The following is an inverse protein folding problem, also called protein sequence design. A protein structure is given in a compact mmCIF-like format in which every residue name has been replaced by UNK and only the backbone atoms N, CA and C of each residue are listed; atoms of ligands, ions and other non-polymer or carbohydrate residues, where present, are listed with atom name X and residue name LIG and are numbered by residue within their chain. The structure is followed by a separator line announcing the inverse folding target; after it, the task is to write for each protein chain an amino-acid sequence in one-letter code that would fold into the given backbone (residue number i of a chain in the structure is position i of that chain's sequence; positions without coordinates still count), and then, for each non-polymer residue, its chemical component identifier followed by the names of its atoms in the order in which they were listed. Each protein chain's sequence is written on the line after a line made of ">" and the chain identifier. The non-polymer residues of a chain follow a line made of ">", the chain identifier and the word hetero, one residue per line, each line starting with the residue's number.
data_IF_781826421763
#
_entry.id   IF_781826421763
#
_cell.length_a   1.000
_cell.length_b   1.000
_cell.length_c   1.000
_cell.angle_alpha   90.00
_cell.angle_beta   90.00
_cell.angle_gamma   90.00
#
_symmetry.space_group_name_H-M   'P 1'
#
loop_
_entity.id
_entity.type
_entity.pdbx_description
1 polymer ?
#
# COMPACT_ATOMS: atom_id res chain seq x y z
N UNK A 1 12.18 -4.48 -1.06
CA UNK A 1 12.05 -3.08 -0.83
C UNK A 1 11.15 -2.31 -0.10
N UNK A 2 9.95 -3.11 0.06
CA UNK A 2 8.87 -2.97 0.92
C UNK A 2 8.93 -2.96 2.41
N UNK A 3 9.59 -4.27 2.50
CA UNK A 3 10.00 -4.62 3.44
C UNK A 3 11.16 -4.21 4.06
N UNK A 4 12.06 -3.47 3.60
CA UNK A 4 13.29 -2.06 3.88
C UNK A 4 12.06 -0.92 4.33
N UNK A 5 11.23 -0.70 3.69
CA UNK A 5 10.50 0.44 4.48
C UNK A 5 9.02 0.30 5.48
N UNK A 6 8.68 -0.81 5.61
CA UNK A 6 7.69 -1.24 7.24
C UNK A 6 8.83 -1.22 8.12
N UNK A 7 9.92 -2.23 8.18
CA UNK A 7 11.29 -2.17 8.72
C UNK A 7 11.62 -0.44 9.70
N UNK A 8 11.31 0.24 8.69
CA UNK A 8 11.72 1.81 9.69
C UNK A 8 10.57 2.40 9.83
N UNK A 9 9.69 1.87 10.17
CA UNK A 9 8.54 2.57 11.11
C UNK A 9 8.04 3.26 10.00
N UNK A 10 7.58 3.43 8.97
CA UNK A 10 7.10 4.08 7.62
C UNK A 10 5.74 3.11 8.02
N UNK A 11 4.69 4.79 7.74
CA UNK A 11 3.22 4.69 7.90
C UNK A 11 2.70 3.51 6.40
N UNK A 12 2.52 2.06 6.36
CA UNK A 12 1.90 1.81 5.12
C UNK A 12 0.61 2.05 4.70
N UNK A 13 0.18 2.65 5.13
CA UNK A 13 -1.40 3.21 5.34
C UNK A 13 -1.06 5.15 4.54
N UNK A 14 0.02 5.66 4.48
CA UNK A 14 0.40 6.96 3.96
C UNK A 14 -0.32 6.94 2.50
N UNK A 15 -1.12 8.16 2.89
CA UNK A 15 -1.56 8.63 1.20
C UNK A 15 -0.64 9.73 0.72
N UNK A 16 -0.76 9.62 -0.48
CA UNK A 16 -0.06 10.80 -1.78
C UNK A 16 -0.82 12.06 -1.82
N UNK A 17 -0.18 13.09 -2.65
CA UNK A 17 -1.00 13.54 -3.14
C UNK A 17 -2.76 13.79 -3.31
N UNK A 18 -2.84 13.01 -4.02
CA UNK A 18 -3.95 12.58 -4.76
C UNK A 18 -5.02 11.59 -3.89
N UNK A 19 -4.21 11.55 -2.48
CA UNK A 19 -5.01 10.65 -1.48
C UNK A 19 -5.12 9.40 -1.41
N UNK A 20 -4.28 8.61 -2.34
CA UNK A 20 -4.29 7.36 -2.53
C UNK A 20 -2.91 6.38 -1.84
N UNK A 21 -3.16 5.91 -1.53
CA UNK A 21 -2.08 4.54 -0.70
C UNK A 21 -1.52 3.89 -1.42
N UNK A 22 -0.37 3.28 -1.69
CA UNK A 22 0.21 2.63 -1.62
C UNK A 22 -0.15 1.18 -2.35
N UNK A 23 -1.03 0.73 -2.29
CA UNK A 23 -2.01 -0.09 -2.16
C UNK A 23 -2.89 0.08 -3.03
N UNK A 24 -3.55 1.05 -3.14
CA UNK A 24 -4.39 1.82 -4.24
C UNK A 24 -3.48 1.72 -5.34
N UNK A 25 -2.22 1.74 -5.64
CA UNK A 25 -1.54 2.52 -6.69
C UNK A 25 -1.11 1.16 -7.52
N UNK A 26 -0.65 0.18 -6.60
CA UNK A 26 -0.58 -0.99 -7.05
C UNK A 26 -1.60 -1.90 -7.56
N UNK A 27 -2.81 -1.53 -7.53
CA UNK A 27 -3.80 -2.42 -8.08
C UNK A 27 -4.08 -2.15 -9.64
N UNK A 28 -3.77 -0.82 -9.73
CA UNK A 28 -3.05 0.22 -11.07
C UNK A 28 -2.12 -0.65 -12.14
N UNK A 29 -1.30 -1.49 -11.36
CA UNK A 29 -0.85 -2.28 -11.66
C UNK A 29 -0.19 -3.90 -11.24
N UNK A 30 -1.14 -4.41 -11.54
CA UNK A 30 -1.39 -5.88 -11.19
C UNK A 30 -0.25 -6.28 -10.89
N UNK A 31 0.32 -6.47 -9.72
CA UNK A 31 1.79 -6.37 -8.85
C UNK A 31 0.83 -7.37 -7.70
N UNK A 32 0.42 -8.51 -8.02
CA UNK A 32 0.43 -9.55 -6.58
C UNK A 32 0.73 -9.53 -5.75
N UNK A 33 2.83 -9.93 -5.99
CA UNK A 33 2.90 -10.70 -4.57
C UNK A 33 2.98 -9.14 -3.37
N UNK A 34 3.20 -8.39 -4.58
CA UNK A 34 3.52 -7.08 -3.73
C UNK A 34 2.63 -6.53 -2.63
N UNK A 35 0.89 -6.42 -3.29
CA UNK A 35 -0.32 -6.25 -3.13
C UNK A 35 -0.82 -7.04 -1.59
N UNK A 36 -0.36 -8.55 -1.79
CA UNK A 36 -0.55 -9.49 -1.02
C UNK A 36 0.95 -9.14 0.55
N UNK A 37 1.74 -9.19 0.34
CA UNK A 37 3.04 -8.94 1.08
C UNK A 37 2.65 -7.11 2.14
N UNK A 38 1.91 -6.40 1.27
CA UNK A 38 1.63 -4.99 1.71
C UNK A 38 -0.02 -5.39 2.89
N UNK A 39 -1.08 -6.22 2.19
CA UNK A 39 -1.91 -6.55 3.10
C UNK A 39 -1.46 -7.22 4.48
N UNK A 40 -0.59 -8.54 4.02
CA UNK A 40 -0.10 -9.45 5.86
C UNK A 40 0.32 -8.43 6.77
N UNK A 41 0.68 -7.06 6.19
CA UNK A 41 1.33 -6.49 7.16
C UNK A 41 0.56 -5.04 7.27
N UNK A 42 -1.31 -5.30 7.20
CA UNK A 42 -2.02 -4.11 7.62
C UNK A 42 -2.22 -2.92 6.43
N UNK A 43 -1.83 -3.07 5.36
CA UNK A 43 -2.17 -2.04 4.28
C UNK A 43 -3.37 -2.04 4.18
N UNK A 44 -4.39 -0.76 3.98
CA UNK A 44 -5.16 -0.69 3.65
C UNK A 44 -6.09 0.10 2.16
N UNK A 45 -6.88 -0.36 1.56
CA UNK A 45 -7.33 0.75 0.20
C UNK A 45 -7.67 1.75 0.91
N UNK A 46 -7.55 3.06 -0.10
CA UNK A 46 -8.67 4.11 0.54
C UNK A 46 -9.59 4.25 0.26
N UNK A 47 -10.69 4.91 1.19
CA UNK A 47 -11.78 4.72 1.21
C UNK A 47 -12.72 5.19 -0.25
N UNK A 48 -11.26 5.21 -1.04
CA UNK A 48 -12.27 6.19 -2.69
C UNK A 48 -12.75 4.97 -3.70
N UNK A 49 -12.87 3.89 -3.06
CA UNK A 49 -13.42 2.82 -3.79
C UNK A 49 -14.77 2.02 -3.45
N UNK A 50 -15.62 2.81 -2.63
CA UNK A 50 -16.70 2.47 -2.47
C UNK A 50 -17.98 3.15 -3.14
#
# INVERSE_FOLDING_TARGET
>A
MAELLVSHGININEKDKDGKTTLDINQEYYRSDLADFLVSHGATISQSDM
#
